data_IF_586050607514
#
_entry.id   IF_586050607514
#
_cell.length_a   1.000
_cell.length_b   1.000
_cell.length_c   1.000
_cell.angle_alpha   90.00
_cell.angle_beta   90.00
_cell.angle_gamma   90.00
#
_symmetry.space_group_name_H-M   'P 1'
#
loop_
_entity.id
_entity.type
_entity.pdbx_description
1 polymer ?
#
# COMPACT_ATOMS: atom_id res chain seq x y z
N UNK A 1 -9.25 26.58 5.26
CA UNK A 1 -9.69 27.50 6.31
C UNK A 1 -9.85 26.65 7.61
N UNK A 2 -9.28 27.02 8.63
CA UNK A 2 -9.60 26.04 9.29
C UNK A 2 -10.84 26.99 10.78
N UNK A 3 -11.92 26.10 11.09
CA UNK A 3 -13.09 26.41 12.03
C UNK A 3 -13.19 25.81 12.87
N UNK A 4 -13.45 26.18 14.21
CA UNK A 4 -13.43 25.14 15.47
C UNK A 4 -15.62 24.94 15.74
N UNK A 5 -16.53 24.44 15.38
CA UNK A 5 -17.33 24.18 15.75
C UNK A 5 -17.57 23.34 16.43
N UNK A 6 -18.40 23.02 17.47
CA UNK A 6 -18.97 21.76 18.55
C UNK A 6 -17.64 21.40 19.18
N UNK A 7 -16.70 21.78 19.75
CA UNK A 7 -15.97 21.36 20.30
C UNK A 7 -14.59 20.29 19.87
N UNK A 8 -14.77 20.99 17.92
CA UNK A 8 -13.90 20.24 16.95
C UNK A 8 -12.99 21.43 15.91
N UNK A 9 -12.08 20.60 16.07
CA UNK A 9 -11.51 21.53 14.55
C UNK A 9 -11.82 20.83 13.21
N UNK A 10 -12.08 21.66 12.11
CA UNK A 10 -12.89 21.49 10.96
C UNK A 10 -12.12 22.46 9.72
N UNK A 11 -11.54 21.59 8.84
CA UNK A 11 -10.70 22.01 7.87
C UNK A 11 -12.15 22.12 6.28
N UNK A 12 -11.84 23.45 5.51
CA UNK A 12 -12.21 23.47 4.33
C UNK A 12 -11.47 23.95 3.14
N UNK A 13 -11.76 23.64 2.28
CA UNK A 13 -11.09 24.01 1.02
C UNK A 13 -11.51 25.85 0.62
N UNK A 14 -10.38 26.85 0.54
CA UNK A 14 -11.02 27.84 -0.17
C UNK A 14 -9.80 28.29 -1.29
N UNK A 15 -9.13 27.34 -1.61
CA UNK A 15 -8.51 27.10 -3.13
C UNK A 15 -9.19 26.80 -4.26
N UNK A 16 -8.84 27.09 -5.50
CA UNK A 16 -9.03 26.27 -6.71
C UNK A 16 -8.84 24.75 -6.83
N UNK A 17 -7.69 24.08 -6.44
CA UNK A 17 -7.47 22.71 -6.23
C UNK A 17 -7.42 21.90 -4.83
N UNK A 18 -8.26 20.44 -4.84
CA UNK A 18 -8.62 20.15 -3.75
C UNK A 18 -7.37 19.98 -2.87
N UNK A 19 -7.60 19.72 -1.79
CA UNK A 19 -6.72 19.21 -0.71
C UNK A 19 -6.69 18.11 -0.75
N UNK A 20 -5.48 17.27 -0.59
CA UNK A 20 -5.99 15.67 -0.22
C UNK A 20 -5.29 15.90 1.08
N UNK A 21 -6.24 14.96 1.67
CA UNK A 21 -6.15 14.69 3.04
C UNK A 21 -5.88 12.97 3.67
N UNK A 22 -5.76 12.85 4.83
CA UNK A 22 -5.73 10.99 5.14
C UNK A 22 -6.70 10.47 4.40
N UNK A 23 -5.95 8.83 4.36
CA UNK A 23 -7.24 8.05 3.74
C UNK A 23 -6.82 8.62 1.75
N UNK A 24 -6.12 9.69 1.75
CA UNK A 24 -6.59 10.00 0.40
C UNK A 24 -7.54 10.63 0.03
N UNK A 25 -8.16 11.31 1.11
CA UNK A 25 -9.65 12.07 0.51
C UNK A 25 -9.42 13.16 0.27
N UNK A 26 -9.66 13.80 -1.07
CA UNK A 26 -9.75 15.14 -1.77
C UNK A 26 -11.05 15.78 -0.91
N UNK A 27 -10.35 16.99 -0.85
CA UNK A 27 -11.68 18.06 -0.06
C UNK A 27 -11.56 18.90 -1.29
N UNK A 28 -12.76 19.48 -1.93
CA UNK A 28 -12.95 20.27 -3.06
C UNK A 28 -13.20 21.39 -2.22
N UNK A 29 -13.32 22.69 -3.15
CA UNK A 29 -13.72 24.35 -2.75
C UNK A 29 -15.41 23.86 -2.41
N UNK A 30 -15.59 24.48 -1.67
CA UNK A 30 -17.27 24.30 -1.52
C UNK A 30 -18.18 23.32 -0.72
N UNK A 31 -17.05 21.92 -0.83
CA UNK A 31 -17.87 20.99 0.08
C UNK A 31 -17.56 20.95 1.49
N UNK A 32 -18.20 19.98 2.01
CA UNK A 32 -18.73 19.94 3.77
C UNK A 32 -16.72 19.74 4.29
N UNK A 33 -16.55 20.59 5.33
CA UNK A 33 -15.70 20.68 5.77
C UNK A 33 -15.34 19.75 6.30
N UNK A 34 -14.10 19.04 6.71
CA UNK A 34 -14.07 17.89 7.35
C UNK A 34 -13.48 18.03 8.74
N UNK A 35 -13.79 17.36 9.46
CA UNK A 35 -13.90 16.99 10.80
C UNK A 35 -11.82 17.06 10.80
N UNK A 36 -10.97 16.89 12.13
CA UNK A 36 -9.72 16.78 12.42
C UNK A 36 -9.95 16.72 13.64
N UNK A 37 -8.98 15.20 13.51
CA UNK A 37 -8.88 14.41 14.81
C UNK A 37 -7.95 15.24 15.59
N UNK A 38 -7.86 15.00 17.08
CA UNK A 38 -6.44 15.74 17.76
C UNK A 38 -5.18 14.85 17.21
N UNK A 39 -4.15 15.31 17.42
CA UNK A 39 -2.54 15.10 16.79
C UNK A 39 -2.23 15.68 15.68
N UNK A 40 -1.10 15.59 15.20
CA UNK A 40 -0.75 15.64 14.02
C UNK A 40 -1.88 15.19 12.23
N UNK A 41 -2.09 15.89 11.41
CA UNK A 41 -3.02 15.66 10.39
C UNK A 41 -2.23 15.99 9.07
N UNK A 42 -1.38 15.76 8.36
CA UNK A 42 -0.69 16.04 7.34
C UNK A 42 -1.81 16.60 5.94
N UNK A 43 -1.74 17.42 5.55
CA UNK A 43 -2.64 18.20 4.42
C UNK A 43 -1.70 18.28 2.99
N UNK A 44 -1.71 17.83 1.92
CA UNK A 44 -1.51 18.14 0.81
C UNK A 44 -1.83 19.10 -0.40
N UNK A 45 -1.75 20.23 -0.54
CA UNK A 45 -2.10 21.28 -1.43
C UNK A 45 -1.51 21.04 -2.55
N UNK A 46 -2.41 21.03 -3.75
CA UNK A 46 -2.16 20.85 -5.02
C UNK A 46 -0.97 22.50 -5.14
N UNK A 47 -0.57 22.34 -6.08
CA UNK A 47 0.32 23.48 -6.53
C UNK A 47 0.77 23.64 -8.38
N UNK A 48 1.23 24.43 -8.21
CA UNK A 48 1.71 24.67 -9.99
C UNK A 48 2.59 24.04 -10.67
N UNK A 49 2.78 23.05 -11.78
CA UNK A 49 3.60 21.99 -12.37
C UNK A 49 4.17 20.84 -11.28
N UNK A 50 2.71 20.45 -11.01
CA UNK A 50 3.22 18.96 -10.03
C UNK A 50 3.82 19.14 -9.12
N UNK A 51 3.79 20.29 -8.48
CA UNK A 51 4.46 20.50 -6.89
C UNK A 51 3.29 20.19 -5.66
N UNK A 52 3.26 19.38 -5.00
CA UNK A 52 2.67 19.54 -4.07
C UNK A 52 3.19 20.29 -2.63
N UNK A 53 2.20 20.98 -2.18
CA UNK A 53 2.61 21.24 -0.52
C UNK A 53 2.47 20.91 0.70
N UNK A 54 3.12 20.21 1.88
CA UNK A 54 2.66 19.79 2.56
C UNK A 54 2.53 20.90 3.84
N UNK A 55 1.19 20.53 4.61
CA UNK A 55 0.70 21.46 5.41
C UNK A 55 0.49 20.56 6.61
N UNK A 56 1.40 20.88 7.62
CA UNK A 56 1.33 19.77 9.05
C UNK A 56 0.19 20.78 10.10
N UNK A 57 -1.26 19.89 10.06
CA UNK A 57 -1.96 20.83 11.51
C UNK A 57 -1.78 19.83 12.59
N UNK A 58 -1.69 20.34 13.45
CA UNK A 58 -1.70 20.06 14.81
C UNK A 58 -3.08 20.84 15.66
N UNK A 59 -3.86 19.39 15.71
CA UNK A 59 -4.93 19.69 16.74
C UNK A 59 -4.55 20.09 18.06
N UNK A 60 -4.53 20.31 19.18
CA UNK A 60 -4.73 20.07 20.33
C UNK A 60 -6.16 19.89 20.75
N UNK A 61 -6.38 19.08 21.52
CA UNK A 61 -7.48 18.33 22.27
C UNK A 61 -8.39 19.46 23.54
N UNK A 62 -9.31 19.53 23.72
CA UNK A 62 -9.48 20.28 24.90
C UNK A 62 -8.84 19.85 26.32
N UNK A 63 -8.83 20.83 27.14
CA UNK A 63 -8.00 20.78 28.50
C UNK A 63 -8.69 19.61 29.26
N UNK A 64 -8.01 18.03 29.44
CA UNK A 64 -8.92 17.17 29.83
C UNK A 64 -8.83 15.57 28.94
N UNK A 65 -8.97 16.06 27.52
CA UNK A 65 -8.41 14.48 26.72
C UNK A 65 -6.98 14.52 26.62
N UNK A 66 -6.85 12.72 27.33
CA UNK A 66 -5.91 12.64 27.44
C UNK A 66 -5.06 12.51 25.84
N UNK A 67 -3.63 14.00 25.64
CA UNK A 67 -3.34 13.44 24.70
C UNK A 67 -2.52 12.04 25.08
N UNK A 68 -1.86 11.78 23.51
CA UNK A 68 -1.41 10.51 23.30
C UNK A 68 -0.39 10.57 24.13
N UNK A 69 -0.23 9.57 25.28
CA UNK A 69 1.19 9.63 26.10
C UNK A 69 2.15 8.91 25.05
N UNK A 70 3.45 10.16 24.53
CA UNK A 70 4.56 9.28 24.01
C UNK A 70 5.04 8.25 24.60
N UNK A 71 5.32 6.90 23.89
CA UNK A 71 5.26 5.92 24.53
C UNK A 71 6.56 5.31 24.02
N UNK A 72 7.91 6.06 24.71
CA UNK A 72 9.31 6.50 23.86
C UNK A 72 9.86 4.93 24.71
N UNK A 73 9.06 4.38 25.23
CA UNK A 73 9.52 2.70 26.02
C UNK A 73 8.47 1.52 24.74
N UNK A 74 7.80 2.38 24.24
CA UNK A 74 6.81 0.80 23.30
C UNK A 74 8.08 0.13 22.14
N UNK A 75 8.47 -0.67 21.70
CA UNK A 75 9.58 -1.47 21.53
C UNK A 75 9.08 -1.13 19.86
N UNK A 76 9.49 -0.76 18.89
CA UNK A 76 9.02 -0.36 17.40
C UNK A 76 9.31 -1.80 17.22
N UNK A 77 7.90 -2.46 16.53
CA UNK A 77 7.84 -3.86 16.76
C UNK A 77 8.32 -4.40 14.95
N UNK A 78 9.05 -4.85 14.49
CA UNK A 78 9.16 -4.94 13.00
C UNK A 78 8.10 -6.03 12.45
N UNK A 79 7.99 -5.05 11.16
CA UNK A 79 6.94 -5.89 10.24
C UNK A 79 7.02 -7.13 10.54
N UNK A 80 5.75 -7.96 10.16
CA UNK A 80 5.22 -9.29 10.40
C UNK A 80 5.96 -9.96 9.00
N UNK A 81 7.09 -10.18 8.53
CA UNK A 81 7.78 -11.10 7.48
C UNK A 81 7.24 -12.32 7.53
N UNK A 82 6.75 -12.45 6.00
CA UNK A 82 6.17 -13.72 5.30
C UNK A 82 7.26 -15.06 5.01
N UNK A 83 7.15 -15.84 5.81
CA UNK A 83 7.78 -17.18 5.30
C UNK A 83 7.16 -17.57 3.68
N UNK A 84 8.53 -17.54 2.93
CA UNK A 84 8.54 -17.66 1.48
C UNK A 84 9.53 -18.70 1.11
N UNK A 85 9.13 -19.69 0.03
CA UNK A 85 10.03 -20.53 -0.20
C UNK A 85 10.78 -19.90 -1.36
N UNK A 86 12.31 -20.46 -1.68
CA UNK A 86 12.53 -19.61 -2.60
C UNK A 86 12.27 -19.49 -4.24
N UNK A 87 11.46 -20.48 -4.48
CA UNK A 87 10.90 -20.56 -5.52
C UNK A 87 9.39 -19.54 -5.75
N UNK A 88 8.56 -19.91 -4.13
CA UNK A 88 7.58 -18.55 -4.08
C UNK A 88 8.37 -17.14 -4.45
N UNK A 89 9.73 -16.86 -3.43
CA UNK A 89 9.80 -15.37 -3.37
C UNK A 89 10.21 -15.16 -4.91
N UNK A 90 10.72 -15.95 -5.89
CA UNK A 90 11.48 -15.55 -7.02
C UNK A 90 10.26 -15.18 -7.58
N UNK A 91 9.27 -15.99 -7.74
CA UNK A 91 8.18 -15.75 -8.74
C UNK A 91 7.26 -14.28 -8.30
N UNK A 92 7.02 -14.60 -7.24
CA UNK A 92 6.70 -12.87 -6.67
C UNK A 92 7.31 -12.22 -6.81
N UNK A 93 8.79 -11.78 -6.67
CA UNK A 93 9.36 -11.14 -7.23
C UNK A 93 9.20 -10.21 -9.37
N UNK A 94 9.04 -11.63 -9.61
CA UNK A 94 9.30 -11.58 -11.36
C UNK A 94 7.59 -10.86 -11.42
N UNK A 95 6.83 -11.59 -10.58
CA UNK A 95 5.21 -10.51 -10.59
C UNK A 95 4.84 -9.78 -10.10
N UNK A 96 5.34 -9.12 -9.00
CA UNK A 96 5.25 -7.78 -8.73
C UNK A 96 6.70 -6.30 -8.53
N UNK A 97 7.36 -7.32 -10.43
CA UNK A 97 8.69 -6.21 -10.49
C UNK A 97 8.32 -4.92 -11.03
N UNK A 98 7.27 -4.59 -11.36
CA UNK A 98 7.07 -2.95 -11.43
C UNK A 98 6.74 -2.36 -10.10
N UNK A 99 6.12 -3.04 -9.30
CA UNK A 99 6.15 -2.38 -7.93
C UNK A 99 7.45 -2.67 -7.29
N UNK A 100 8.14 -3.04 -8.01
CA UNK A 100 9.96 -3.11 -6.69
C UNK A 100 10.55 -2.22 -7.56
N UNK A 101 10.44 -1.85 -8.87
CA UNK A 101 10.92 -0.74 -9.75
C UNK A 101 10.31 0.48 -9.23
N UNK A 102 9.60 0.82 -8.67
CA UNK A 102 8.80 1.94 -8.45
C UNK A 102 7.72 2.72 -9.69
N UNK A 103 7.76 1.77 -10.47
CA UNK A 103 7.08 2.29 -11.91
C UNK A 103 5.45 3.10 -11.70
N UNK A 104 5.27 4.37 -12.11
CA UNK A 104 3.84 4.85 -12.15
C UNK A 104 3.01 4.14 -12.27
N UNK A 105 1.82 4.10 -11.30
CA UNK A 105 0.76 3.00 -10.99
C UNK A 105 1.61 1.55 -11.83
N UNK A 106 1.83 1.13 -10.78
CA UNK A 106 2.61 -0.80 -11.33
C UNK A 106 1.37 -1.32 -10.85
N UNK A 107 1.32 -2.19 -12.18
CA UNK A 107 0.22 -3.44 -12.16
C UNK A 107 0.74 -4.80 -12.12
N UNK A 108 0.89 -5.75 -11.58
CA UNK A 108 1.27 -7.21 -11.75
C UNK A 108 1.62 -7.26 -12.79
N UNK A 109 2.34 -8.24 -13.32
CA UNK A 109 2.50 -9.15 -14.37
C UNK A 109 1.09 -10.26 -14.80
N UNK A 110 0.97 -10.80 -15.64
CA UNK A 110 0.01 -11.71 -16.17
C UNK A 110 1.25 -12.73 -15.57
N UNK A 111 0.08 -13.73 -15.15
CA UNK A 111 1.15 -15.33 -15.31
C UNK A 111 1.57 -15.85 -16.41
N UNK A 112 1.72 -15.36 -17.90
CA UNK A 112 2.12 -15.67 -18.99
C UNK A 112 3.04 -14.95 -19.20
N UNK A 113 3.09 -13.69 -18.46
CA UNK A 113 4.58 -12.54 -18.30
C UNK A 113 6.03 -13.20 -17.69
N UNK A 114 4.63 -13.58 -16.41
CA UNK A 114 5.44 -13.95 -15.23
C UNK A 114 6.59 -15.16 -15.28
N UNK A 115 5.55 -16.36 -16.10
CA UNK A 115 6.29 -17.75 -16.48
C UNK A 115 7.59 -17.70 -17.67
N UNK A 116 7.35 -16.82 -18.94
CA UNK A 116 8.32 -16.46 -19.52
C UNK A 116 9.44 -15.75 -19.04
N UNK A 117 9.39 -14.61 -18.04
CA UNK A 117 10.73 -13.99 -17.49
C UNK A 117 10.96 -15.09 -16.67
N UNK A 118 10.44 -16.43 -16.25
CA UNK A 118 11.16 -16.99 -15.01
C UNK A 118 11.70 -17.95 -16.11
N UNK A 119 11.00 -18.33 -17.33
CA UNK A 119 11.82 -19.38 -17.77
C UNK A 119 13.33 -18.98 -18.95
N UNK A 120 13.31 -17.64 -18.81
CA UNK A 120 14.56 -16.68 -19.46
C UNK A 120 15.50 -17.10 -18.59
N UNK A 121 15.38 -16.57 -16.91
CA UNK A 121 16.26 -16.92 -15.88
C UNK A 121 16.29 -18.02 -15.79
N UNK A 122 15.41 -19.18 -15.17
CA UNK A 122 15.77 -20.58 -15.21
C UNK A 122 14.72 -21.46 -16.45
N UNK A 123 15.82 -21.60 -16.94
CA UNK A 123 15.10 -23.04 -18.61
C UNK A 123 14.84 -24.05 -17.92
N UNK A 124 15.65 -25.08 -17.39
CA UNK A 124 15.59 -25.92 -16.57
C UNK A 124 14.39 -26.23 -15.72
N UNK A 125 14.35 -24.98 -15.00
CA UNK A 125 13.09 -25.37 -13.87
C UNK A 125 11.80 -25.85 -14.37
N UNK A 126 10.95 -25.86 -15.69
CA UNK A 126 10.30 -26.11 -15.91
C UNK A 126 8.99 -25.06 -15.73
N UNK A 127 8.99 -23.55 -16.00
CA UNK A 127 8.34 -22.77 -15.34
C UNK A 127 6.70 -22.76 -16.55
N UNK A 128 5.84 -22.70 -16.20
CA UNK A 128 4.35 -22.52 -16.94
C UNK A 128 3.39 -21.42 -16.12
N UNK A 129 2.76 -20.87 -16.71
CA UNK A 129 1.68 -20.12 -16.37
C UNK A 129 0.76 -20.76 -15.48
N UNK A 130 0.62 -21.64 -15.48
CA UNK A 130 -0.23 -22.82 -14.41
C UNK A 130 0.41 -22.53 -13.20
N UNK A 131 1.91 -23.06 -13.20
CA UNK A 131 2.69 -23.09 -12.34
C UNK A 131 2.68 -21.82 -11.56
N UNK A 132 3.02 -21.23 -12.24
CA UNK A 132 3.20 -19.42 -11.59
C UNK A 132 1.38 -19.17 -10.59
N UNK A 133 0.73 -19.34 -11.28
CA UNK A 133 -0.75 -19.66 -10.73
C UNK A 133 -0.59 -19.97 -9.18
N UNK A 134 -0.95 -21.74 -9.40
CA UNK A 134 -0.92 -22.20 -8.51
C UNK A 134 0.13 -21.88 -7.15
N UNK A 135 1.41 -21.73 -7.41
CA UNK A 135 2.25 -21.00 -6.30
C UNK A 135 1.92 -19.66 -6.04
N UNK A 136 0.96 -18.61 -6.76
CA UNK A 136 0.67 -17.64 -5.81
C UNK A 136 -0.62 -17.78 -5.35
N UNK A 137 -1.19 -18.55 -5.96
CA UNK A 137 -2.75 -19.11 -5.23
C UNK A 137 -2.15 -19.64 -3.70
N UNK A 138 -1.54 -20.23 -3.49
CA UNK A 138 -1.19 -20.96 -2.59
C UNK A 138 -0.29 -20.02 -1.53
N UNK A 139 0.39 -19.00 -2.16
CA UNK A 139 0.75 -17.62 -1.18
C UNK A 139 -0.20 -17.11 -0.85
N UNK A 140 -1.04 -16.87 -1.97
CA UNK A 140 -2.58 -15.98 -1.20
C UNK A 140 -3.41 -16.62 -0.09
N UNK A 141 -3.57 -17.64 -0.11
CA UNK A 141 -4.53 -18.57 0.22
C UNK A 141 -3.63 -18.92 1.90
N UNK A 142 -2.17 -19.02 1.88
CA UNK A 142 -1.84 -19.08 3.35
C UNK A 142 -1.82 -17.94 4.20
N UNK A 143 -1.68 -16.52 3.40
CA UNK A 143 -1.41 -14.99 3.74
C UNK A 143 -3.36 -14.97 4.71
N UNK A 144 -4.21 -15.10 3.94
CA UNK A 144 -5.17 -14.66 4.11
C UNK A 144 -6.16 -15.56 5.21
N UNK A 145 -5.52 -16.90 5.41
CA UNK A 145 -5.81 -18.08 6.89
C UNK A 145 -4.73 -17.35 7.86
N UNK A 146 -4.03 -16.30 7.73
CA UNK A 146 -3.20 -15.44 8.40
C UNK A 146 -3.78 -14.37 8.73
N UNK A 147 -4.59 -14.17 8.26
CA UNK A 147 -5.06 -12.45 8.54
C UNK A 147 -4.96 -11.80 7.92
N UNK A 148 -4.54 -12.02 7.05
CA UNK A 148 -4.09 -10.27 5.79
C UNK A 148 -5.39 -10.34 4.71
N UNK A 149 -5.39 -8.95 5.13
CA UNK A 149 -6.95 -8.76 4.03
C UNK A 149 -7.12 -8.51 2.71
N UNK A 150 -8.17 -8.69 2.12
CA UNK A 150 -8.29 -7.97 1.02
C UNK A 150 -7.20 -9.04 -0.32
N UNK A 151 -7.45 -10.42 -0.08
CA UNK A 151 -6.75 -11.48 -0.31
C UNK A 151 -7.91 -12.57 -0.86
N UNK A 152 -8.71 -12.60 -0.77
CA UNK A 152 -10.32 -13.05 -1.52
C UNK A 152 -11.16 -12.59 -1.96
N UNK A 153 -11.92 -13.14 -3.23
CA UNK A 153 -13.03 -12.50 -3.92
C UNK A 153 -13.98 -11.89 -3.12
N UNK A 154 -14.16 -12.65 -1.92
CA UNK A 154 -15.19 -12.29 -0.73
C UNK A 154 -14.70 -11.20 -0.09
N UNK A 155 -13.88 -11.01 0.01
CA UNK A 155 -13.21 -9.47 0.74
C UNK A 155 -13.52 -8.43 -0.48
N UNK A 156 -13.19 -8.72 -1.44
CA UNK A 156 -13.03 -7.44 -2.57
C UNK A 156 -14.27 -6.86 -3.25
N UNK A 157 -15.05 -7.56 -3.30
CA UNK A 157 -16.19 -7.84 -4.67
C UNK A 157 -16.12 -7.72 -5.57
N UNK A 158 -16.58 -8.23 -7.00
CA UNK A 158 -16.39 -8.43 -8.33
C UNK A 158 -16.27 -6.69 -8.60
N UNK A 159 -15.87 -6.61 -9.83
CA UNK A 159 -14.99 -7.37 -10.90
C UNK A 159 -13.33 -7.01 -9.86
N UNK A 160 -12.96 -8.48 -9.87
CA UNK A 160 -12.15 -8.90 -9.38
C UNK A 160 -10.07 -8.47 -10.20
N UNK A 161 -10.81 -8.87 -11.37
CA UNK A 161 -9.58 -8.44 -12.15
C UNK A 161 -8.03 -8.95 -11.52
N UNK A 162 -6.79 -7.79 -11.91
CA UNK A 162 -5.55 -8.05 -11.49
C UNK A 162 -5.35 -7.98 -10.19
N UNK A 163 -6.33 -7.42 -9.25
CA UNK A 163 -6.45 -6.64 -8.09
C UNK A 163 -6.41 -7.46 -6.98
N UNK A 164 -6.62 -8.57 -6.55
CA UNK A 164 -6.07 -9.93 -5.85
C UNK A 164 -4.80 -9.89 -5.68
N UNK A 165 -3.93 -9.82 -7.03
CA UNK A 165 -2.29 -9.71 -7.14
C UNK A 165 -1.84 -8.48 -6.71
N UNK A 166 -1.89 -7.67 -7.02
CA UNK A 166 -2.23 -6.22 -6.82
C UNK A 166 -2.01 -5.92 -4.90
N UNK A 167 -3.05 -6.61 -3.98
CA UNK A 167 -3.10 -6.40 -2.77
C UNK A 167 -2.19 -7.48 -2.33
N UNK A 168 -1.84 -8.28 -2.82
CA UNK A 168 -0.51 -9.28 -2.40
C UNK A 168 0.34 -9.00 -2.43
N UNK A 169 0.59 -8.32 -3.74
CA UNK A 169 2.07 -7.43 -3.56
C UNK A 169 2.37 -6.36 -3.12
N UNK A 170 1.10 -5.23 -2.63
CA UNK A 170 1.29 -4.48 -1.49
C UNK A 170 1.78 -5.22 0.07
N UNK A 171 0.84 -6.45 0.33
CA UNK A 171 0.64 -6.60 1.66
C UNK A 171 2.43 -7.27 1.77
N UNK A 172 2.80 -7.88 0.53
CA UNK A 172 4.22 -8.17 0.62
C UNK A 172 5.18 -6.89 1.30
N UNK A 173 4.99 -5.77 -0.04
CA UNK A 173 5.85 -4.98 0.30
C UNK A 173 5.84 -4.22 1.56
N UNK A 174 4.58 -3.82 2.33
CA UNK A 174 4.19 -3.11 3.72
C UNK A 174 4.80 -3.87 4.82
N UNK A 175 4.67 -5.35 4.52
CA UNK A 175 5.47 -6.25 5.36
C UNK A 175 7.31 -6.63 5.64
N UNK A 176 7.68 -5.39 4.53
CA UNK A 176 8.90 -6.17 3.93
C UNK A 176 9.68 -7.18 3.73
N UNK A 177 8.27 -7.93 3.27
CA UNK A 177 8.56 -9.89 2.62
C UNK A 177 9.23 -9.54 1.54
N UNK A 178 9.10 -9.18 0.72
CA UNK A 178 9.48 -8.27 -0.36
C UNK A 178 10.17 -6.66 -0.47
N UNK A 179 10.93 -7.14 -0.93
CA UNK A 179 12.00 -5.42 -0.96
C UNK A 179 12.82 -5.21 -2.23
N UNK A 180 12.92 -3.93 -2.77
CA UNK A 180 13.38 -3.80 -4.36
C UNK A 180 14.92 -4.73 -4.46
N UNK A 181 15.87 -5.05 -3.31
CA UNK A 181 16.76 -5.65 -3.83
C UNK A 181 16.75 -7.20 -3.97
N UNK A 182 15.17 -7.17 -3.56
CA UNK A 182 15.20 -9.24 -4.24
C UNK A 182 15.35 -8.49 -5.70
N UNK A 183 15.11 -8.01 -6.59
CA UNK A 183 15.06 -8.11 -8.07
C UNK A 183 16.59 -8.40 -8.00
N UNK A 184 17.86 -8.60 -7.26
CA UNK A 184 18.50 -9.26 -7.98
C UNK A 184 18.33 -10.77 -7.88
N UNK A 185 17.10 -11.48 -7.64
CA UNK A 185 16.70 -13.13 -7.17
C UNK A 185 16.80 -13.02 -9.19
N UNK A 186 15.94 -12.45 -9.55
CA UNK A 186 15.97 -12.16 -11.12
C UNK A 186 16.92 -13.00 -12.24
N UNK A 187 18.26 -11.84 -11.50
CA UNK A 187 19.46 -12.15 -12.48
C UNK A 187 20.43 -13.34 -11.97
N UNK A 188 20.22 -13.67 -10.47
CA UNK A 188 21.19 -15.09 -9.91
C UNK A 188 20.48 -16.45 -10.68
N UNK A 189 19.68 -16.27 -10.86
CA UNK A 189 18.75 -17.54 -11.20
C UNK A 189 19.28 -18.13 -12.68
#
# INVERSE_FOLDING_TARGET
>A
MLTHRDGRWWVSNAGRLPIRCAGARLLFRGEEPLPLDTGYTPLFAGGSRGRERLLEVFVTGSEGERRPVPRHGDVTRPPRVWALTEKEKLALVVLGRRHLLHEPRPQPLTWRQTAAELAESQPYAGWTDKRVEHLVNGVRTRLSRDGVPWLTREELGEPVGNALNDNLIRALLASTTLVPMDLVLIDAA
#
